data_IF_698103754274
#
_entry.id   IF_698103754274
#
_cell.length_a   1.000
_cell.length_b   1.000
_cell.length_c   1.000
_cell.angle_alpha   90.00
_cell.angle_beta   90.00
_cell.angle_gamma   90.00
#
_symmetry.space_group_name_H-M   'P 1'
#
loop_
_entity.id
_entity.type
_entity.pdbx_description
1 polymer ?
#
# COMPACT_ATOMS: atom_id res chain seq x y z
N UNK A 1 -21.13 -13.11 15.43
CA UNK A 1 -22.05 -12.00 15.02
C UNK A 1 -21.45 -10.76 14.73
N UNK A 2 -20.20 -10.79 15.20
CA UNK A 2 -19.02 -9.55 14.84
C UNK A 2 -18.95 -9.39 13.24
N UNK A 3 -18.30 -10.92 12.95
CA UNK A 3 -17.29 -10.66 11.40
C UNK A 3 -19.10 -10.52 10.49
N UNK A 4 -19.75 -11.02 10.53
CA UNK A 4 -21.07 -10.71 10.20
C UNK A 4 -21.07 -8.96 9.84
N UNK A 5 -21.36 -8.35 10.39
CA UNK A 5 -21.07 -6.87 11.21
C UNK A 5 -20.61 -6.28 10.09
N UNK A 6 -18.90 -6.52 10.49
CA UNK A 6 -17.84 -6.11 9.43
C UNK A 6 -17.96 -6.40 8.51
N UNK A 7 -18.18 -7.62 7.56
CA UNK A 7 -19.07 -7.60 6.21
C UNK A 7 -20.12 -6.58 5.80
N UNK A 8 -21.28 -6.72 6.55
CA UNK A 8 -22.20 -5.61 6.18
C UNK A 8 -21.66 -4.42 5.90
N UNK A 9 -20.93 -3.91 6.68
CA UNK A 9 -20.27 -2.35 6.98
C UNK A 9 -19.22 -2.33 5.62
N UNK A 10 -18.60 -2.98 5.29
CA UNK A 10 -17.82 -3.54 3.93
C UNK A 10 -18.36 -3.10 2.60
N UNK A 11 -20.06 -3.84 2.35
CA UNK A 11 -20.22 -3.80 1.58
C UNK A 11 -21.28 -2.81 1.49
N UNK A 12 -21.82 -1.74 2.80
CA UNK A 12 -22.35 -0.65 2.70
C UNK A 12 -21.47 0.26 2.06
N UNK A 13 -20.34 0.50 2.41
CA UNK A 13 -19.29 1.49 1.97
C UNK A 13 -18.80 1.39 0.52
N UNK A 14 -19.08 0.06 -0.03
CA UNK A 14 -18.20 -0.41 -1.07
C UNK A 14 -19.10 0.14 -2.28
N UNK A 15 -20.78 -0.15 -1.46
CA UNK A 15 -21.84 0.21 -2.60
C UNK A 15 -21.95 1.84 -2.46
N UNK A 16 -22.19 2.30 -1.52
CA UNK A 16 -22.00 3.96 -1.51
C UNK A 16 -20.85 4.76 -2.42
N UNK A 17 -19.58 3.91 -2.28
CA UNK A 17 -18.77 4.96 -2.94
C UNK A 17 -18.62 4.38 -4.29
N UNK A 18 -18.72 2.76 -5.05
CA UNK A 18 -18.54 2.77 -6.66
C UNK A 18 -19.92 3.48 -7.29
N UNK A 19 -20.91 3.39 -6.80
CA UNK A 19 -22.38 4.16 -6.87
C UNK A 19 -21.98 5.76 -7.72
N UNK A 20 -21.11 6.46 -6.61
CA UNK A 20 -20.69 7.52 -6.99
C UNK A 20 -20.14 7.89 -7.84
N UNK A 21 -20.17 8.86 -8.84
CA UNK A 21 -19.36 9.18 -10.02
C UNK A 21 -18.58 10.12 -10.03
N UNK A 22 -17.34 10.27 -10.55
CA UNK A 22 -17.08 11.79 -10.84
C UNK A 22 -17.32 11.95 -12.32
N UNK A 23 -16.77 13.37 -12.71
CA UNK A 23 -16.67 13.84 -14.40
C UNK A 23 -16.02 13.02 -15.14
N UNK A 24 -16.16 12.40 -16.33
CA UNK A 24 -15.32 11.33 -17.10
C UNK A 24 -13.76 11.44 -17.10
N UNK A 25 -13.66 12.82 -17.00
CA UNK A 25 -12.06 13.47 -16.91
C UNK A 25 -11.74 13.57 -15.35
N UNK A 26 -12.19 13.43 -14.46
CA UNK A 26 -11.61 12.96 -13.14
C UNK A 26 -11.64 11.84 -12.93
N UNK A 27 -12.59 10.88 -13.34
CA UNK A 27 -12.32 9.12 -13.28
C UNK A 27 -10.98 8.60 -13.89
N UNK A 28 -10.91 9.15 -15.21
CA UNK A 28 -9.27 8.85 -15.93
C UNK A 28 -8.22 9.15 -15.28
N UNK A 29 -8.40 10.61 -14.63
CA UNK A 29 -7.10 10.95 -13.82
C UNK A 29 -7.11 10.03 -13.10
N UNK A 30 -8.02 9.88 -11.68
CA UNK A 30 -7.91 8.98 -10.71
C UNK A 30 -7.45 7.40 -11.19
N UNK A 31 -8.02 7.31 -12.13
CA UNK A 31 -7.40 5.74 -12.70
C UNK A 31 -5.72 5.65 -13.03
N UNK A 32 -5.91 6.68 -13.77
CA UNK A 32 -4.07 7.12 -13.69
C UNK A 32 -3.17 7.18 -12.57
N UNK A 33 -3.86 8.10 -11.39
CA UNK A 33 -3.32 7.91 -9.86
C UNK A 33 -3.73 7.32 -9.17
N UNK A 34 -4.54 6.21 -9.23
CA UNK A 34 -4.09 5.02 -8.05
C UNK A 34 -3.32 3.63 -9.06
N UNK A 35 -2.86 3.93 -10.39
CA UNK A 35 -1.61 3.13 -11.39
C UNK A 35 -0.20 3.44 -10.51
N UNK A 36 -0.28 4.54 -10.27
CA UNK A 36 1.22 5.29 -9.43
C UNK A 36 1.61 4.37 -8.43
N UNK A 37 0.51 3.61 -7.74
CA UNK A 37 0.74 3.30 -6.77
C UNK A 37 1.16 1.61 -6.84
N UNK A 38 0.80 0.76 -8.08
CA UNK A 38 1.77 -0.18 -8.69
C UNK A 38 3.38 -0.25 -8.78
N UNK A 39 3.68 0.68 -7.96
CA UNK A 39 5.43 0.77 -7.62
C UNK A 39 6.01 2.02 -8.31
N UNK A 40 5.76 2.67 -10.03
CA UNK A 40 6.18 3.33 -10.75
C UNK A 40 6.79 4.78 -9.93
N UNK A 41 6.04 4.96 -9.42
CA UNK A 41 6.16 6.59 -8.70
C UNK A 41 7.44 6.70 -7.32
N UNK A 42 7.93 5.43 -7.17
CA UNK A 42 8.76 4.68 -6.42
C UNK A 42 10.37 4.91 -7.06
N UNK A 43 10.42 4.77 -8.35
CA UNK A 43 11.49 5.55 -9.30
C UNK A 43 11.97 6.97 -9.00
N UNK A 44 10.66 7.56 -9.45
CA UNK A 44 11.12 8.90 -9.35
C UNK A 44 11.27 9.22 -7.94
N UNK A 45 10.56 9.12 -6.90
CA UNK A 45 11.60 9.39 -5.59
C UNK A 45 12.65 8.97 -5.23
N UNK A 46 12.82 7.90 -5.54
CA UNK A 46 14.40 7.64 -5.49
C UNK A 46 14.91 8.41 -6.21
N UNK A 47 15.13 8.78 -7.48
CA UNK A 47 15.64 9.90 -8.33
C UNK A 47 15.86 11.15 -7.52
N UNK A 48 15.09 11.87 -7.29
CA UNK A 48 14.76 13.03 -6.33
C UNK A 48 15.89 12.72 -4.84
N UNK A 49 15.52 11.53 -4.24
CA UNK A 49 16.39 11.58 -2.92
C UNK A 49 17.88 11.04 -3.33
N UNK A 50 18.06 10.38 -3.97
CA UNK A 50 19.32 10.34 -4.68
C UNK A 50 19.92 11.66 -4.87
N UNK A 51 19.49 12.72 -5.93
CA UNK A 51 19.96 13.69 -6.22
C UNK A 51 20.33 14.64 -5.12
N UNK A 52 19.26 14.57 -3.84
CA UNK A 52 18.94 15.49 -2.46
C UNK A 52 20.51 15.39 -1.65
N UNK A 53 20.27 13.72 -1.59
CA UNK A 53 21.12 12.97 -0.21
C UNK A 53 22.83 12.48 -0.75
N UNK A 54 22.70 12.49 -2.01
CA UNK A 54 24.25 11.95 -2.73
C UNK A 54 23.93 10.57 -2.17
N UNK A 55 25.10 10.01 -3.26
CA UNK A 55 24.88 8.55 -3.25
C UNK A 55 25.19 7.94 -1.59
N UNK A 56 26.28 7.77 -1.28
CA UNK A 56 26.51 7.26 0.17
C UNK A 56 25.47 6.66 1.02
N UNK A 57 24.87 8.04 1.21
CA UNK A 57 23.52 8.03 2.04
C UNK A 57 22.29 7.66 1.26
N UNK A 58 22.03 7.55 0.33
CA UNK A 58 21.20 6.87 -0.77
C UNK A 58 21.22 5.63 -0.65
N UNK A 59 22.17 4.87 -0.82
CA UNK A 59 22.73 3.65 -0.58
C UNK A 59 22.19 2.99 0.62
N UNK A 60 22.35 3.48 1.48
CA UNK A 60 22.02 2.77 2.76
C UNK A 60 20.35 3.22 2.89
N UNK A 61 20.09 3.94 2.80
CA UNK A 61 18.23 4.22 2.43
C UNK A 61 17.72 3.29 1.29
N UNK A 62 18.48 2.67 0.02
CA UNK A 62 17.83 1.73 -0.52
C UNK A 62 17.95 0.27 0.18
N UNK A 63 19.24 0.07 0.64
CA UNK A 63 19.22 -0.92 1.47
C UNK A 63 18.16 -1.42 2.11
N UNK A 64 17.91 -0.60 3.28
CA UNK A 64 16.85 -0.49 4.45
C UNK A 64 15.38 -0.50 3.91
N UNK A 65 15.20 0.17 2.74
CA UNK A 65 14.32 -0.11 2.18
C UNK A 65 13.93 -1.53 1.27
N UNK A 66 14.52 -1.97 1.02
CA UNK A 66 14.71 -3.21 0.47
C UNK A 66 14.53 -4.67 1.58
N UNK A 67 15.47 -3.95 2.77
CA UNK A 67 14.42 -4.87 3.54
C UNK A 67 13.56 -4.82 3.92
N UNK A 68 12.79 -3.85 4.47
CA UNK A 68 11.40 -3.39 4.95
C UNK A 68 10.26 -4.36 3.99
N UNK A 69 10.92 -3.70 2.69
CA UNK A 69 10.01 -4.23 1.43
C UNK A 69 10.18 -6.18 1.14
N UNK A 70 11.14 -6.52 1.76
CA UNK A 70 11.27 -7.83 1.57
C UNK A 70 10.27 -8.87 2.70
N UNK A 71 10.25 -7.58 3.91
CA UNK A 71 9.30 -8.36 5.29
C UNK A 71 7.96 -7.58 4.49
N UNK A 72 7.91 -6.86 3.81
CA UNK A 72 6.56 -6.46 3.82
C UNK A 72 5.72 -7.57 2.74
N UNK A 73 6.52 -7.89 1.89
CA UNK A 73 6.06 -9.08 0.28
C UNK A 73 6.03 -10.22 1.19
N UNK A 74 6.56 -10.56 2.02
CA UNK A 74 6.21 -11.89 2.97
C UNK A 74 5.40 -12.08 3.75
N UNK A 75 5.52 -11.06 4.43
CA UNK A 75 3.51 -11.05 5.08
C UNK A 75 2.78 -10.93 4.54
N UNK A 76 2.68 -10.07 3.32
CA UNK A 76 1.28 -9.91 2.93
C UNK A 76 0.76 -10.65 1.53
N UNK A 77 1.97 -11.79 1.32
CA UNK A 77 1.99 -12.93 0.56
C UNK A 77 1.32 -14.15 1.69
N UNK A 78 2.00 -14.56 2.52
CA UNK A 78 1.15 -15.18 3.45
C UNK A 78 0.03 -14.96 4.21
N UNK A 79 -0.39 -14.07 4.83
CA UNK A 79 -1.61 -13.11 4.96
C UNK A 79 -2.66 -13.67 3.80
N UNK A 80 -2.62 -13.14 2.28
CA UNK A 80 -3.18 -13.28 1.20
C UNK A 80 -3.33 -14.53 1.19
N UNK A 81 -2.44 -15.49 0.94
CA UNK A 81 -2.69 -17.09 0.67
C UNK A 81 -3.31 -17.91 2.06
N UNK A 82 -2.90 -17.06 2.78
CA UNK A 82 -4.22 -17.72 4.20
C UNK A 82 -5.84 -17.56 3.93
N UNK A 83 -6.06 -15.94 4.15
CA UNK A 83 -6.90 -15.91 4.41
C UNK A 83 -8.10 -15.58 3.48
N UNK A 84 -7.16 -15.47 1.81
CA UNK A 84 -8.09 -15.70 0.29
C UNK A 84 -9.37 -15.06 0.67
N UNK A 85 -9.63 -13.91 0.76
CA UNK A 85 -10.92 -12.80 1.06
C UNK A 85 -10.85 -12.82 -0.46
N UNK A 86 -12.42 -12.95 -0.70
CA UNK A 86 -12.57 -12.30 -2.10
C UNK A 86 -13.29 -11.05 -2.17
N UNK A 87 -12.92 -10.80 -3.66
CA UNK A 87 -13.10 -9.16 -4.04
C UNK A 87 -14.28 -8.68 -3.78
N UNK A 88 -14.40 -7.69 -3.65
CA UNK A 88 -16.29 -6.84 -3.56
C UNK A 88 -16.93 -7.28 -4.92
N UNK A 89 -16.09 -6.82 -6.22
CA UNK A 89 -17.10 -6.95 -7.31
C UNK A 89 -17.21 -8.73 -7.72
N UNK A 90 -16.60 -9.34 -7.01
CA UNK A 90 -16.52 -11.13 -7.34
C UNK A 90 -17.56 -11.58 -6.64
N UNK A 91 -18.32 -10.70 -5.16
CA UNK A 91 -19.27 -11.07 -4.06
C UNK A 91 -20.68 -10.65 -4.37
N UNK A 92 -20.63 -9.13 -5.03
CA UNK A 92 -22.12 -8.14 -5.58
C UNK A 92 -21.66 -7.92 -6.52
N UNK A 93 -22.64 -8.51 -7.31
CA UNK A 93 -23.08 -8.14 -8.34
C UNK A 93 -23.22 -6.80 -8.90
N UNK A 94 -23.81 -5.62 -7.90
CA UNK A 94 -23.64 -4.10 -7.95
C UNK A 94 -22.54 -3.72 -7.47
N UNK A 95 -21.38 -4.23 -7.89
CA UNK A 95 -19.95 -3.68 -7.63
C UNK A 95 -19.14 -4.29 -8.69
N UNK A 96 -18.92 -3.01 -9.76
CA UNK A 96 -18.01 -3.60 -10.54
C UNK A 96 -16.20 -3.26 -10.25
N UNK A 97 -15.65 -4.31 -11.07
CA UNK A 97 -14.32 -3.61 -10.86
C UNK A 97 -13.80 -2.26 -12.17
N UNK A 98 -13.40 -1.43 -11.41
CA UNK A 98 -13.70 -0.07 -12.63
C UNK A 98 -11.75 -0.20 -12.55
N UNK A 99 -10.49 -0.82 -12.49
CA UNK A 99 -9.27 -1.01 -12.87
C UNK A 99 -9.27 -2.45 -12.50
N UNK A 100 -8.20 -2.55 -13.22
CA UNK A 100 -7.74 -4.35 -12.89
C UNK A 100 -7.09 -4.95 -11.27
N UNK A 101 -7.43 -5.81 -10.99
CA UNK A 101 -7.19 -6.06 -9.92
C UNK A 101 -5.46 -6.88 -9.79
N UNK A 102 -4.63 -6.79 -9.25
CA UNK A 102 -3.15 -7.68 -9.12
C UNK A 102 -3.04 -8.57 -8.77
N UNK A 103 -3.84 -9.28 -7.95
CA UNK A 103 -3.94 -10.48 -7.86
C UNK A 103 -5.14 -11.23 -7.36
N UNK A 104 -5.84 -12.60 -6.67
CA UNK A 104 -7.36 -12.77 -6.48
C UNK A 104 -7.49 -12.36 -5.76
N UNK A 105 -7.60 -12.16 -4.09
CA UNK A 105 -7.35 -12.10 -3.15
C UNK A 105 -7.16 -10.46 -2.94
N UNK A 106 -8.99 -9.99 -1.62
CA UNK A 106 -8.58 -8.71 -1.41
C UNK A 106 -7.76 -8.05 -0.42
N UNK A 107 -7.44 -9.32 0.21
CA UNK A 107 -6.86 -9.04 2.14
C UNK A 107 -5.41 -9.05 1.54
N UNK A 108 -4.81 -8.74 2.65
CA UNK A 108 -4.81 -6.91 2.76
C UNK A 108 -4.59 -6.19 1.48
N UNK A 109 -4.70 -5.18 1.70
CA UNK A 109 -4.83 -3.80 0.28
C UNK A 109 -3.15 -4.36 0.28
N UNK A 110 -2.54 -4.09 -0.59
CA UNK A 110 -0.91 -3.97 -1.18
C UNK A 110 -0.36 -3.29 -1.64
N UNK A 111 -1.55 -1.68 -2.47
CA UNK A 111 -1.47 -0.74 -2.52
C UNK A 111 -1.20 -0.05 -1.26
N UNK A 112 -2.26 -0.23 -0.11
CA UNK A 112 -1.76 0.65 1.13
C UNK A 112 -0.60 -0.17 2.09
N UNK A 113 -0.66 -1.67 2.07
CA UNK A 113 0.32 -2.26 2.76
C UNK A 113 1.88 -1.86 2.66
N UNK A 114 2.54 -2.13 0.95
CA UNK A 114 3.87 -2.29 0.77
C UNK A 114 4.45 -0.88 0.49
N UNK A 115 3.13 -0.43 0.02
CA UNK A 115 3.78 1.32 0.15
C UNK A 115 4.13 2.48 0.91
N UNK A 116 3.13 1.64 2.06
CA UNK A 116 3.40 2.53 3.00
C UNK A 116 4.13 1.73 4.55
N UNK A 117 4.75 0.74 4.16
CA UNK A 117 6.01 0.05 4.75
C UNK A 117 7.27 0.93 4.34
N UNK A 118 7.42 0.71 2.43
CA UNK A 118 8.55 1.86 1.82
C UNK A 118 8.58 2.95 2.11
N UNK A 119 7.14 3.69 2.72
CA UNK A 119 7.17 5.40 2.33
C UNK A 119 7.30 5.42 3.79
N UNK A 120 7.39 4.71 4.94
CA UNK A 120 7.37 5.06 6.55
C UNK A 120 9.13 4.50 6.81
N UNK A 121 9.81 3.63 6.17
CA UNK A 121 11.51 3.78 5.84
C UNK A 121 11.88 4.68 5.12
N UNK A 122 11.48 5.55 4.06
CA UNK A 122 12.04 6.65 3.66
C UNK A 122 11.86 7.82 4.45
N UNK A 123 10.52 8.02 4.87
CA UNK A 123 10.35 9.17 6.10
C UNK A 123 11.04 8.98 6.99
N UNK A 124 11.69 7.62 7.85
CA UNK A 124 12.47 7.41 9.22
C UNK A 124 13.74 8.28 8.78
N UNK A 125 14.61 8.29 7.68
CA UNK A 125 15.45 8.63 7.13
C UNK A 125 15.12 9.60 6.70
N UNK A 126 14.60 10.33 6.19
CA UNK A 126 14.50 11.42 5.42
C UNK A 126 13.17 12.02 5.51
N UNK A 127 12.58 12.63 7.33
CA UNK A 127 11.38 13.33 7.02
C UNK A 127 10.69 14.18 6.85
N UNK A 128 11.53 15.07 6.16
CA UNK A 128 10.72 16.23 4.98
C UNK A 128 9.88 15.63 4.17
N UNK A 129 10.69 14.55 3.74
CA UNK A 129 9.02 13.91 2.55
C UNK A 129 8.07 13.07 2.88
N UNK A 130 8.33 13.07 4.36
CA UNK A 130 7.57 12.06 5.01
C UNK A 130 6.07 11.98 4.87
N UNK A 131 5.34 13.53 4.70
CA UNK A 131 3.91 14.35 5.12
C UNK A 131 3.72 13.18 3.31
N UNK A 132 4.03 13.75 2.20
CA UNK A 132 3.83 13.40 1.08
C UNK A 132 3.45 11.77 0.96
N UNK A 133 4.60 11.16 1.18
CA UNK A 133 4.84 9.80 0.88
C UNK A 133 3.63 9.01 1.74
N UNK A 134 3.47 9.56 3.05
CA UNK A 134 2.71 8.79 4.04
C UNK A 134 1.23 8.54 3.65
N UNK A 135 0.82 10.13 2.38
CA UNK A 135 -0.51 10.30 2.69
C UNK A 135 -1.19 9.50 0.84
N UNK A 136 -0.40 9.18 0.29
CA UNK A 136 0.18 8.91 -0.72
C UNK A 136 -0.95 7.36 -0.80
N UNK A 137 -0.10 5.91 -0.08
CA UNK A 137 -0.85 4.85 -0.03
C UNK A 137 -2.05 4.56 0.44
N UNK A 138 -2.38 5.80 1.64
CA UNK A 138 -3.73 5.77 2.20
C UNK A 138 -4.85 6.11 0.95
N UNK A 139 -4.83 7.25 0.15
CA UNK A 139 -5.14 7.56 -0.96
C UNK A 139 -5.19 6.57 -1.95
N UNK A 140 -4.56 6.44 -2.85
CA UNK A 140 -4.58 5.17 -3.40
C UNK A 140 -5.23 3.79 -2.68
N UNK A 141 -5.25 3.61 -1.11
CA UNK A 141 -5.95 2.15 -1.00
C UNK A 141 -7.39 2.62 -0.78
N UNK A 142 -7.97 3.79 -0.98
CA UNK A 142 -9.12 4.40 -0.60
C UNK A 142 -9.72 4.34 -2.07
N UNK A 143 -8.84 4.99 -2.91
CA UNK A 143 -9.31 4.73 -4.56
C UNK A 143 -9.33 3.27 -5.12
N UNK A 144 -8.84 2.33 -4.15
CA UNK A 144 -9.17 0.99 -4.41
C UNK A 144 -10.60 0.33 -4.14
N UNK A 145 -10.77 0.95 -2.91
CA UNK A 145 -12.47 0.75 -2.61
C UNK A 145 -13.38 1.40 -3.42
N UNK A 146 -13.24 2.93 -4.13
CA UNK A 146 -14.28 3.30 -5.05
C UNK A 146 -14.08 2.66 -6.15
N UNK A 147 -13.18 2.12 -6.80
CA UNK A 147 -12.80 1.53 -8.02
C UNK A 147 -13.76 -0.19 -7.48
N UNK A 148 -14.03 -0.53 -6.73
CA UNK A 148 -14.84 -1.66 -6.27
C UNK A 148 -13.63 -2.83 -6.34
N UNK A 149 -12.48 -3.09 -5.65
CA UNK A 149 -11.89 -4.04 -6.00
C UNK A 149 -10.84 -4.29 -4.66
N UNK A 150 -11.02 -3.53 -3.47
CA UNK A 150 -11.30 -3.69 -2.21
C UNK A 150 -12.16 -2.98 -1.36
N UNK A 151 -12.19 -4.15 -0.38
CA UNK A 151 -12.86 -3.57 0.86
C UNK A 151 -12.40 -2.46 1.71
N UNK A 152 -12.94 -1.89 2.58
CA UNK A 152 -12.39 -0.50 3.30
C UNK A 152 -11.31 -1.64 4.67
N UNK A 153 -12.20 -2.56 5.14
CA UNK A 153 -11.60 -3.11 6.27
C UNK A 153 -9.88 -3.49 5.50
N UNK A 154 -9.91 -4.21 4.43
CA UNK A 154 -8.45 -4.34 3.58
C UNK A 154 -7.28 -3.07 3.82
N UNK A 155 -7.63 -2.06 3.50
CA UNK A 155 -7.38 -1.11 3.39
C UNK A 155 -6.74 -0.65 5.24
N UNK A 156 -7.66 -0.56 5.89
CA UNK A 156 -7.32 -0.33 7.20
C UNK A 156 -6.06 -1.19 8.04
N UNK A 157 -6.61 -2.41 7.84
CA UNK A 157 -5.51 -3.69 8.09
C UNK A 157 -4.46 -3.56 7.30
N UNK A 158 -4.18 -2.82 6.05
CA UNK A 158 -3.14 -2.69 5.30
C UNK A 158 -2.43 -1.52 6.09
N UNK A 159 -3.22 -0.01 6.30
CA UNK A 159 -2.15 0.73 7.05
C UNK A 159 -1.33 -0.11 8.13
N UNK A 160 -2.24 -1.04 9.20
CA UNK A 160 -1.59 -1.23 10.23
C UNK A 160 -0.12 -2.37 9.91
N UNK A 161 -0.44 -3.23 8.58
CA UNK A 161 0.23 -4.52 8.78
C UNK A 161 1.41 -3.66 7.64
N UNK A 162 1.33 -2.28 7.17
CA UNK A 162 1.92 -1.80 6.37
C UNK A 162 3.28 -1.17 7.61
N UNK A 163 3.14 -0.35 8.53
CA UNK A 163 3.74 0.03 9.65
C UNK A 163 4.04 -1.09 10.53
N UNK A 164 3.71 -2.23 10.45
CA UNK A 164 4.18 -3.63 11.40
C UNK A 164 5.25 -3.99 10.46
N UNK A 165 5.03 -3.75 9.34
CA UNK A 165 6.28 -4.28 8.34
C UNK A 165 7.40 -3.65 8.27
N UNK A 166 7.14 -2.09 8.43
CA UNK A 166 8.29 -0.89 8.39
C UNK A 166 9.19 -1.63 10.21
N UNK A 167 8.08 -2.10 11.17
CA UNK A 167 8.69 -1.83 12.49
C UNK A 167 9.76 -3.24 12.50
N UNK A 168 9.32 -4.46 11.92
CA UNK A 168 10.16 -5.45 11.82
C UNK A 168 11.14 -5.34 10.78
N UNK A 169 10.83 -4.72 9.78
CA UNK A 169 12.18 -4.67 8.78
C UNK A 169 12.89 -3.60 9.07
N UNK A 170 12.85 -2.98 10.10
CA UNK A 170 13.57 -2.17 10.38
C UNK A 170 14.73 -2.49 11.47
N UNK A 171 13.62 -2.88 12.68
CA UNK A 171 14.63 -3.86 13.69
C UNK A 171 15.39 -5.05 12.73
N UNK A 172 14.96 -5.77 11.83
CA UNK A 172 16.43 -6.64 11.34
C UNK A 172 17.02 -5.85 10.59
N UNK A 173 16.74 -4.07 9.79
CA UNK A 173 18.17 -4.08 9.61
C UNK A 173 19.24 -3.05 10.43
N UNK A 174 18.54 -2.98 11.62
CA UNK A 174 19.70 -2.22 12.31
C UNK A 174 21.15 -3.29 12.99
N UNK A 175 20.71 -4.57 13.34
CA UNK A 175 21.95 -5.33 13.48
C UNK A 175 22.11 -5.71 12.23
N UNK A 176 21.80 -5.88 11.06
CA UNK A 176 22.36 -6.33 9.82
C UNK A 176 23.55 -5.34 9.12
N UNK A 177 22.72 -4.28 9.28
CA UNK A 177 23.64 -2.97 8.80
C UNK A 177 25.05 -2.97 9.21
N UNK A 178 24.92 -2.95 10.72
CA UNK A 178 26.41 -3.08 11.89
C UNK A 178 27.03 -4.30 11.27
N UNK A 179 26.54 -5.29 11.09
CA UNK A 179 27.25 -6.58 10.43
C UNK A 179 28.01 -6.75 9.50
N UNK A 180 27.63 -5.99 8.33
CA UNK A 180 28.01 -5.39 7.28
C UNK A 180 29.03 -4.34 6.95
N UNK A 181 28.81 -3.53 8.28
CA UNK A 181 29.83 -2.27 8.34
C UNK A 181 28.69 -1.23 7.44
N UNK A 182 27.77 -1.20 7.10
CA UNK A 182 26.98 -0.52 6.29
C UNK A 182 25.70 0.79 7.27
N UNK A 183 26.74 1.74 6.83
CA UNK A 183 25.84 2.70 8.25
C UNK A 183 26.93 4.42 8.05
#
# INVERSE_FOLDING_TARGET
MMFKRIAEFDRSVSLYWTQRKFSPKAEKRLRIYVRLGDGYIWALFALILFLHIGWDRFLGVIEQVLVVLAVALALYHLIKLTVRRPRPFATDPNIKAEVPPLDKYSFPSGHTMNNLAVASAVTYVVPQYGWVMLLLPLTWGLLRVYFGVHWLTDVICGFFLGILSFAIGHAIWIPLSAALGIG
#
